data_IF_174436926843
#
_entry.id   IF_174436926843
#
_cell.length_a   1.000
_cell.length_b   1.000
_cell.length_c   1.000
_cell.angle_alpha   90.00
_cell.angle_beta   90.00
_cell.angle_gamma   90.00
#
_symmetry.space_group_name_H-M   'P 1'
#
loop_
_entity.id
_entity.type
_entity.pdbx_description
1 polymer ?
#
# COMPACT_ATOMS: atom_id res chain seq x y z
N UNK A 1 -28.85 19.20 -33.17
CA UNK A 1 -28.73 20.22 -33.89
C UNK A 1 -27.02 21.31 -33.20
N UNK A 2 -26.44 21.07 -34.00
CA UNK A 2 -24.45 21.68 -33.14
C UNK A 2 -23.59 20.26 -32.87
N UNK A 3 -22.52 19.94 -33.00
CA UNK A 3 -21.71 20.07 -34.42
C UNK A 3 -21.00 20.90 -34.07
N UNK A 4 -19.42 20.13 -33.18
CA UNK A 4 -18.05 20.72 -33.32
C UNK A 4 -16.81 19.99 -33.52
N UNK A 5 -16.19 19.83 -34.17
CA UNK A 5 -15.28 19.91 -35.22
C UNK A 5 -14.06 19.64 -34.49
N UNK A 6 -13.12 18.43 -35.10
CA UNK A 6 -11.81 18.53 -34.86
C UNK A 6 -10.70 19.60 -35.00
N UNK A 7 -10.04 19.04 -33.49
CA UNK A 7 -8.98 19.39 -34.15
C UNK A 7 -6.98 18.21 -33.86
N UNK A 8 -6.48 17.96 -34.69
CA UNK A 8 -5.87 17.55 -35.41
C UNK A 8 -4.63 18.32 -35.04
N UNK A 9 -3.39 17.38 -34.05
CA UNK A 9 -2.32 17.76 -33.97
C UNK A 9 -1.42 17.24 -33.98
N UNK A 10 -0.72 16.67 -34.97
CA UNK A 10 0.56 16.24 -35.45
C UNK A 10 1.77 17.14 -34.78
N UNK A 11 2.56 16.52 -34.11
CA UNK A 11 3.99 17.07 -33.98
C UNK A 11 4.81 15.83 -34.08
N UNK A 12 5.36 15.52 -34.80
CA UNK A 12 6.55 14.88 -35.14
C UNK A 12 8.06 15.53 -34.49
N UNK A 13 8.89 15.67 -33.48
CA UNK A 13 10.63 15.71 -34.06
C UNK A 13 11.13 14.25 -33.64
N UNK A 14 12.01 14.19 -34.78
CA UNK A 14 13.22 12.90 -34.79
C UNK A 14 14.66 13.79 -34.69
N UNK A 15 15.31 13.63 -33.61
CA UNK A 15 16.30 14.26 -33.58
C UNK A 15 17.41 12.84 -33.22
N UNK A 16 18.05 12.56 -34.05
CA UNK A 16 19.04 11.51 -34.19
C UNK A 16 20.16 11.82 -34.13
N UNK A 17 21.46 11.74 -33.28
CA UNK A 17 22.69 11.92 -32.88
C UNK A 17 23.80 10.88 -32.70
N UNK A 18 24.01 10.78 -33.98
CA UNK A 18 25.07 9.50 -33.90
C UNK A 18 26.22 9.89 -33.72
N UNK A 19 26.86 9.71 -32.39
CA UNK A 19 28.96 9.82 -31.99
C UNK A 19 29.55 8.61 -31.92
N UNK A 20 30.09 8.34 -33.11
CA UNK A 20 31.51 7.29 -32.98
C UNK A 20 32.64 8.18 -32.62
N UNK A 21 33.21 7.79 -31.58
CA UNK A 21 34.50 7.94 -31.49
C UNK A 21 35.38 7.15 -31.14
N UNK A 22 35.99 6.63 -32.08
CA UNK A 22 37.41 5.42 -31.96
C UNK A 22 38.57 6.50 -31.37
N UNK A 23 39.27 5.67 -30.40
CA UNK A 23 40.87 6.68 -30.10
C UNK A 23 41.27 5.62 -29.31
N UNK A 24 42.62 4.92 -29.91
CA UNK A 24 43.41 4.35 -29.61
C UNK A 24 44.70 4.35 -29.22
N UNK A 25 45.25 3.93 -28.55
CA UNK A 25 46.74 3.62 -28.15
C UNK A 25 47.33 4.75 -26.76
N UNK A 26 48.29 4.04 -26.05
CA UNK A 26 49.97 4.15 -25.90
C UNK A 26 50.09 4.35 -24.89
N UNK A 27 50.26 3.30 -24.06
CA UNK A 27 51.85 3.04 -23.18
C UNK A 27 51.83 3.65 -22.32
N UNK A 28 52.54 3.05 -20.95
CA UNK A 28 53.50 3.34 -20.29
C UNK A 28 53.34 3.25 -18.94
N UNK A 29 53.86 1.69 -18.09
CA UNK A 29 54.03 1.91 -16.79
C UNK A 29 54.97 2.84 -16.34
N UNK A 30 54.48 3.00 -14.65
CA UNK A 30 55.41 3.38 -13.31
C UNK A 30 54.46 2.85 -12.70
N UNK A 31 55.25 2.00 -11.21
CA UNK A 31 54.73 1.68 -10.15
C UNK A 31 54.71 2.67 -8.75
N UNK A 32 53.47 2.30 -8.52
CA UNK A 32 53.79 2.71 -6.79
C UNK A 32 53.47 3.71 -5.89
N UNK A 33 53.26 3.16 -4.89
CA UNK A 33 51.91 3.64 -4.05
C UNK A 33 51.09 4.45 -3.53
N UNK A 34 50.42 4.46 -3.07
CA UNK A 34 50.31 5.22 -1.77
C UNK A 34 48.49 5.66 -1.96
N UNK A 35 47.72 5.22 -0.86
CA UNK A 35 46.43 5.77 -0.11
C UNK A 35 45.35 5.98 -0.59
N UNK A 36 44.62 5.00 -0.99
CA UNK A 36 43.05 4.92 -1.20
C UNK A 36 42.34 5.66 -0.21
N UNK A 37 41.33 6.96 -0.62
CA UNK A 37 40.37 7.37 0.16
C UNK A 37 39.29 6.00 0.42
N UNK A 38 39.13 5.50 1.05
CA UNK A 38 37.53 5.34 1.22
C UNK A 38 37.00 5.77 1.40
N UNK A 39 36.25 5.61 0.10
CA UNK A 39 34.53 6.32 -0.21
C UNK A 39 33.55 5.35 0.78
N UNK A 40 32.74 6.18 1.61
CA UNK A 40 31.96 5.82 2.18
C UNK A 40 30.81 5.44 1.68
N UNK A 41 30.98 3.82 1.43
CA UNK A 41 29.72 3.22 0.74
C UNK A 41 28.34 3.90 1.03
N UNK A 42 27.89 4.47 0.21
CA UNK A 42 26.29 5.26 0.33
C UNK A 42 25.59 3.42 0.21
N UNK A 43 25.31 3.14 1.89
CA UNK A 43 24.16 2.08 2.63
C UNK A 43 22.79 2.48 1.22
N UNK A 44 22.50 2.13 0.42
CA UNK A 44 21.75 1.70 0.04
C UNK A 44 20.75 1.57 1.27
N UNK A 45 19.44 1.75 1.47
CA UNK A 45 18.61 0.81 2.85
C UNK A 45 17.93 -0.46 2.24
N UNK A 46 18.42 -1.84 2.42
CA UNK A 46 18.01 -2.64 1.69
C UNK A 46 16.35 -2.84 2.38
N UNK A 47 15.31 -2.09 1.53
CA UNK A 47 14.09 -2.48 1.71
C UNK A 47 14.19 -3.89 2.34
N UNK A 48 14.18 -4.31 3.50
CA UNK A 48 13.98 -5.16 4.06
C UNK A 48 12.66 -5.69 4.05
N UNK A 49 11.88 -6.77 3.34
CA UNK A 49 10.69 -6.76 2.92
C UNK A 49 10.16 -7.71 4.14
N UNK A 50 9.96 -7.16 5.54
CA UNK A 50 9.53 -7.84 6.58
C UNK A 50 8.11 -8.09 6.45
N UNK A 51 8.01 -9.30 6.20
CA UNK A 51 6.30 -9.96 6.43
C UNK A 51 6.00 -9.89 8.04
N UNK A 52 5.16 -8.87 7.86
CA UNK A 52 4.44 -8.32 9.11
C UNK A 52 3.16 -8.99 9.60
N UNK A 53 2.51 -8.77 10.46
CA UNK A 53 0.79 -9.49 10.53
C UNK A 53 0.26 -8.70 10.76
N UNK A 54 -1.08 -8.29 9.85
CA UNK A 54 -2.04 -7.63 9.70
C UNK A 54 -3.06 -8.16 10.26
N UNK A 55 -3.42 -7.76 11.03
CA UNK A 55 -5.32 -8.56 11.34
C UNK A 55 -5.23 -10.08 11.57
N UNK A 56 -4.03 -10.58 11.52
CA UNK A 56 -3.81 -12.07 11.11
C UNK A 56 -3.31 -12.50 9.95
N UNK A 57 -3.56 -11.63 9.22
CA UNK A 57 -2.87 -11.98 7.68
C UNK A 57 -1.41 -11.76 7.35
N UNK A 58 -0.27 -12.72 6.85
CA UNK A 58 0.85 -12.24 6.34
C UNK A 58 0.77 -11.42 5.67
N UNK A 59 1.62 -10.17 5.68
CA UNK A 59 1.50 -8.88 4.75
C UNK A 59 2.80 -9.03 3.97
N UNK A 60 2.91 -8.50 2.97
CA UNK A 60 4.61 -7.99 2.49
C UNK A 60 4.07 -6.14 2.66
N UNK A 61 5.23 -6.09 4.05
CA UNK A 61 4.91 -4.63 4.55
C UNK A 61 5.71 -3.47 3.83
N UNK A 62 4.82 -2.73 3.27
CA UNK A 62 5.44 -1.30 2.64
C UNK A 62 5.21 -0.26 3.13
N UNK A 63 5.32 -0.07 4.88
CA UNK A 63 4.81 0.68 5.80
C UNK A 63 3.70 0.92 5.90
N UNK A 64 3.73 2.15 6.96
CA UNK A 64 2.43 2.84 7.25
C UNK A 64 2.13 4.39 6.92
N UNK A 65 1.19 5.09 6.57
CA UNK A 65 0.93 6.31 6.25
C UNK A 65 -0.22 6.50 7.37
N UNK A 66 0.32 7.81 7.96
CA UNK A 66 -0.86 8.25 8.84
C UNK A 66 -1.67 9.49 7.93
N UNK A 67 -3.16 9.04 8.21
CA UNK A 67 -3.88 9.47 7.14
C UNK A 67 -4.90 10.20 8.33
N UNK A 68 -4.75 10.61 9.33
CA UNK A 68 -5.75 11.36 10.34
C UNK A 68 -6.29 12.28 9.96
N UNK A 69 -7.41 13.03 9.31
CA UNK A 69 -7.92 13.74 9.02
C UNK A 69 -8.36 14.51 7.75
N UNK A 70 -7.51 13.51 6.62
CA UNK A 70 -7.51 13.16 5.29
C UNK A 70 -9.04 12.85 5.17
N UNK A 71 -9.51 13.03 3.51
CA UNK A 71 -10.62 12.79 2.85
C UNK A 71 -10.48 11.75 2.05
N UNK A 72 -9.42 11.81 1.47
CA UNK A 72 -8.80 11.01 0.56
C UNK A 72 -7.17 10.65 0.46
N UNK A 73 -7.36 9.81 -0.62
CA UNK A 73 -5.63 9.59 -0.33
C UNK A 73 -5.55 8.00 -1.99
N UNK A 74 -4.42 8.21 -2.08
CA UNK A 74 -3.90 7.34 -3.46
C UNK A 74 -3.33 6.16 -2.59
N UNK A 75 -3.41 4.58 -3.27
CA UNK A 75 -2.55 3.53 -2.90
C UNK A 75 -2.07 3.11 -3.50
N UNK A 76 -0.70 2.46 -3.89
CA UNK A 76 -0.55 1.39 -4.85
C UNK A 76 -0.88 -0.15 -4.44
N UNK A 77 -0.94 -0.99 -5.90
CA UNK A 77 -1.27 -2.71 -6.03
C UNK A 77 -0.27 -2.62 -6.78
N UNK A 78 1.09 -3.25 -6.44
CA UNK A 78 1.84 -4.05 -7.18
C UNK A 78 2.08 -5.81 -7.15
N UNK A 79 3.34 -6.34 -7.28
CA UNK A 79 2.86 -7.64 -7.65
C UNK A 79 4.22 -8.19 -6.06
N UNK A 80 3.50 -8.45 -4.64
CA UNK A 80 2.25 -9.19 -4.45
C UNK A 80 2.05 -8.18 -3.27
N UNK A 81 1.82 -6.53 -2.89
CA UNK A 81 1.69 -5.89 -1.98
C UNK A 81 0.97 -4.79 -2.25
N UNK A 82 0.30 -3.84 -1.30
CA UNK A 82 -0.24 -2.61 -1.40
C UNK A 82 1.40 -1.82 -0.51
N UNK A 83 1.12 -0.76 -1.20
CA UNK A 83 1.75 0.56 -0.86
C UNK A 83 1.13 2.11 -0.50
N UNK A 84 0.72 2.08 0.79
CA UNK A 84 1.22 1.78 1.59
C UNK A 84 0.73 0.76 2.14
N UNK A 85 0.93 -0.39 3.39
CA UNK A 85 0.56 -1.70 3.67
C UNK A 85 -0.53 -0.74 4.68
N UNK A 86 -0.24 -0.38 5.45
CA UNK A 86 -0.98 0.05 6.65
C UNK A 86 -1.45 1.60 6.46
N UNK A 87 -3.03 1.72 6.83
CA UNK A 87 -3.51 3.18 6.55
C UNK A 87 -3.56 3.11 8.36
N UNK A 88 -3.24 4.31 8.92
CA UNK A 88 -3.07 5.18 10.36
C UNK A 88 -4.43 6.12 10.55
N UNK A 89 -5.56 6.53 10.70
CA UNK A 89 -6.44 6.85 10.47
C UNK A 89 -7.48 7.07 12.45
N UNK A 90 -8.56 7.95 12.33
CA UNK A 90 -9.16 7.62 13.42
C UNK A 90 -10.31 6.83 13.53
N UNK A 91 -10.72 6.70 14.46
CA UNK A 91 -12.06 5.92 14.87
C UNK A 91 -13.02 6.09 14.01
N UNK A 92 -13.82 5.17 13.20
CA UNK A 92 -14.60 6.01 12.35
C UNK A 92 -14.79 7.19 11.26
N UNK A 93 -12.91 7.18 10.92
CA UNK A 93 -12.63 8.15 9.97
C UNK A 93 -13.09 7.57 8.39
N UNK A 94 -14.09 8.32 7.50
CA UNK A 94 -14.16 7.87 6.44
C UNK A 94 -13.09 8.30 5.46
N UNK A 95 -12.68 7.43 4.43
CA UNK A 95 -11.56 7.53 3.78
C UNK A 95 -12.20 7.36 2.24
N UNK A 96 -11.81 8.49 1.14
CA UNK A 96 -11.86 8.02 -0.25
C UNK A 96 -10.58 7.54 -0.39
N UNK A 97 -10.34 6.42 -0.93
CA UNK A 97 -9.25 5.86 -1.58
C UNK A 97 -9.51 5.20 -3.25
N UNK A 98 -8.14 5.93 -3.58
CA UNK A 98 -8.00 5.98 -4.95
C UNK A 98 -7.31 4.47 -4.97
N UNK A 99 -7.73 3.19 -5.58
CA UNK A 99 -6.21 2.02 -5.61
C UNK A 99 -6.00 1.99 -6.80
N UNK A 100 -4.17 1.87 -7.26
CA UNK A 100 -3.56 2.47 -8.76
C UNK A 100 -2.90 0.70 -8.84
N UNK A 101 -3.25 0.22 -9.56
CA UNK A 101 -2.54 -0.69 -10.12
C UNK A 101 -1.41 -0.89 -10.77
N UNK A 102 -0.25 -0.83 -10.39
CA UNK A 102 1.28 -0.31 -11.17
C UNK A 102 2.02 -1.99 -12.09
N UNK A 103 0.92 -2.96 -11.53
CA UNK A 103 1.89 -4.35 -12.00
C UNK A 103 1.13 -4.29 -13.70
N UNK A 104 1.60 -5.89 -14.52
CA UNK A 104 0.36 -6.14 -15.67
C UNK A 104 -0.31 -6.99 -15.14
N UNK A 105 -0.30 -7.72 -13.68
CA UNK A 105 -1.26 -8.54 -13.32
C UNK A 105 -2.77 -8.12 -12.51
N UNK A 106 -3.36 -8.76 -12.99
CA UNK A 106 -4.93 -8.39 -12.55
C UNK A 106 -4.81 -8.18 -10.46
N UNK A 107 -5.10 -7.52 -9.47
CA UNK A 107 -5.19 -7.45 -8.64
C UNK A 107 -6.69 -6.95 -8.18
N UNK A 108 -6.93 -7.34 -6.92
CA UNK A 108 -8.42 -7.14 -6.36
C UNK A 108 -8.45 -6.41 -4.77
N UNK A 109 -8.95 -5.56 -4.49
CA UNK A 109 -9.16 -4.78 -3.50
C UNK A 109 -10.43 -5.36 -2.47
N UNK A 110 -10.28 -6.21 -1.83
CA UNK A 110 -11.53 -6.72 -1.01
C UNK A 110 -11.05 -6.13 0.53
N UNK A 111 -12.44 -5.32 1.17
CA UNK A 111 -12.45 -5.11 2.63
C UNK A 111 -13.92 -5.94 3.11
N UNK A 112 -13.39 -7.51 3.51
CA UNK A 112 -14.83 -7.97 4.12
C UNK A 112 -15.88 -7.50 4.82
N UNK A 113 -15.22 -7.08 5.66
CA UNK A 113 -16.17 -6.27 7.05
C UNK A 113 -17.16 -5.34 6.31
N UNK A 114 -16.46 -4.87 5.53
CA UNK A 114 -16.72 -3.31 4.80
C UNK A 114 -18.08 -3.88 3.27
N UNK A 115 -17.98 -5.13 2.66
CA UNK A 115 -18.86 -5.87 1.54
C UNK A 115 -18.01 -4.56 0.47
N UNK A 116 -16.90 -4.77 0.72
CA UNK A 116 -15.78 -4.06 -0.89
C UNK A 116 -15.06 -5.53 -1.20
N UNK A 117 -15.25 -5.14 -2.53
CA UNK A 117 -14.83 -6.02 -3.30
C UNK A 117 -14.74 -5.30 -4.63
N UNK A 118 -13.60 -5.02 -4.92
CA UNK A 118 -13.29 -4.29 -6.34
C UNK A 118 -11.81 -4.71 -6.91
N UNK A 119 -12.22 -5.41 -8.43
CA UNK A 119 -11.46 -5.57 -9.01
C UNK A 119 -10.37 -4.88 -9.97
N UNK A 120 -9.37 -5.03 -9.67
CA UNK A 120 -8.19 -4.05 -10.24
C UNK A 120 -7.41 -4.58 -11.50
N UNK A 121 -7.78 -4.13 -12.82
CA UNK A 121 -7.78 -4.48 -14.28
C UNK A 121 -6.12 -4.09 -14.42
N UNK A 122 -5.04 -5.19 -14.96
CA UNK A 122 -3.76 -4.25 -15.36
C UNK A 122 -3.73 -3.23 -15.63
N UNK A 123 -2.50 -2.16 -14.81
CA UNK A 123 -2.47 -0.79 -15.05
C UNK A 123 -3.76 -0.06 -14.73
N UNK A 124 -4.44 -0.78 -14.17
CA UNK A 124 -6.15 0.01 -14.25
C UNK A 124 -6.04 0.85 -12.63
N UNK A 125 -7.26 1.30 -12.53
CA UNK A 125 -7.51 1.98 -10.63
C UNK A 125 -9.11 1.98 -10.82
N UNK A 126 -9.16 1.75 -9.28
CA UNK A 126 -10.75 2.02 -8.68
C UNK A 126 -10.63 2.99 -7.23
N UNK A 127 -12.02 3.07 -7.61
CA UNK A 127 -11.86 4.24 -6.16
C UNK A 127 -13.44 3.63 -5.31
N UNK A 128 -13.03 3.79 -4.43
CA UNK A 128 -14.11 3.02 -2.95
C UNK A 128 -13.56 3.73 -1.95
N UNK A 129 -14.64 3.61 -0.87
CA UNK A 129 -14.78 4.07 0.22
C UNK A 129 -14.69 3.56 1.27
N UNK A 130 -13.83 4.03 2.08
CA UNK A 130 -13.47 3.24 3.51
C UNK A 130 -13.84 3.62 4.63
N UNK A 131 -14.18 2.63 5.85
CA UNK A 131 -14.22 3.94 7.37
C UNK A 131 -13.17 2.51 8.16
N UNK A 132 -12.68 3.80 8.96
CA UNK A 132 -11.51 3.41 9.55
C UNK A 132 -12.53 2.17 10.79
N UNK A 133 -11.89 1.23 11.58
CA UNK A 133 -12.77 0.87 12.53
C UNK A 133 -12.79 1.32 13.98
N UNK A 134 -13.54 1.18 14.62
CA UNK A 134 -13.64 2.11 16.33
C UNK A 134 -12.39 1.60 17.23
N UNK A 135 -11.92 0.38 16.46
CA UNK A 135 -10.59 0.21 17.44
C UNK A 135 -9.93 -1.01 16.77
N UNK A 136 -8.66 -1.14 17.16
CA UNK A 136 -7.98 -2.14 16.47
C UNK A 136 -7.29 -2.20 14.97
N UNK A 137 -7.40 -3.35 14.13
CA UNK A 137 -6.81 -2.79 12.63
C UNK A 137 -8.19 -3.66 12.32
N UNK A 138 -8.46 -3.47 11.27
CA UNK A 138 -9.29 -3.67 9.87
C UNK A 138 -8.48 -4.03 8.64
N UNK A 139 -8.63 -5.51 8.24
CA UNK A 139 -7.66 -5.90 6.82
C UNK A 139 -8.31 -5.70 5.84
N UNK A 140 -7.04 -5.60 5.01
CA UNK A 140 -7.91 -5.50 3.32
C UNK A 140 -6.99 -6.43 3.06
N UNK A 141 -7.11 -6.98 1.54
CA UNK A 141 -6.28 -8.06 0.57
C UNK A 141 -6.96 -8.34 -0.71
N UNK A 142 -5.59 -8.24 -1.73
CA UNK A 142 -6.06 -9.27 -2.67
C UNK A 142 -6.48 -10.56 -2.34
N UNK A 143 -7.89 -10.81 -2.86
CA UNK A 143 -7.81 -11.89 -2.93
C UNK A 143 -7.80 -13.33 -3.59
N UNK A 144 -6.94 -13.15 -5.23
CA UNK A 144 -6.39 -13.47 -5.74
C UNK A 144 -4.60 -14.06 -5.24
N UNK A 145 -4.38 -12.83 -4.47
CA UNK A 145 -2.60 -12.86 -3.98
C UNK A 145 -2.79 -12.99 -2.77
N UNK A 146 -3.65 -13.39 -1.23
CA UNK A 146 -3.08 -13.04 -0.19
C UNK A 146 -2.83 -13.94 0.33
N UNK A 147 -2.26 -15.57 -0.25
CA UNK A 147 -1.35 -16.33 0.39
C UNK A 147 0.08 -15.76 -0.10
N UNK A 148 -0.11 -14.80 -0.98
CA UNK A 148 1.73 -14.50 -1.23
C UNK A 148 1.93 -12.81 -0.49
N UNK A 149 1.08 -12.68 0.17
CA UNK A 149 1.43 -11.70 1.12
C UNK A 149 0.60 -10.50 0.71
N UNK A 150 -0.68 -10.43 -0.30
CA UNK A 150 -0.84 -9.12 -1.15
C UNK A 150 -1.75 -9.03 0.15
N UNK A 151 -1.93 -8.35 1.60
CA UNK A 151 -2.91 -7.84 2.49
C UNK A 151 -2.04 -6.67 3.55
N UNK A 152 -3.00 -5.64 3.45
CA UNK A 152 -2.67 -4.31 4.69
C UNK A 152 -4.27 -4.36 5.89
N UNK A 153 -3.97 -2.98 6.25
CA UNK A 153 -4.91 -2.72 7.13
C UNK A 153 -4.91 -1.48 7.50
N UNK A 154 -6.43 -0.69 7.60
CA UNK A 154 -7.05 0.27 8.73
C UNK A 154 -6.95 0.09 10.01
N UNK A 155 -5.78 1.13 10.72
CA UNK A 155 -5.43 1.04 11.92
C UNK A 155 -6.48 2.36 12.39
N UNK A 156 -7.02 2.14 13.47
CA UNK A 156 -7.57 3.07 14.47
C UNK A 156 -6.28 4.04 15.26
N UNK A 157 -6.52 5.15 15.48
CA UNK A 157 -5.45 5.94 16.18
C UNK A 157 -5.48 5.32 17.67
N UNK A 158 -4.32 4.87 18.20
CA UNK A 158 -4.29 4.40 19.41
C UNK A 158 -4.15 2.84 19.62
N UNK A 159 -4.41 2.26 18.28
CA UNK A 159 -3.89 0.78 18.54
C UNK A 159 -2.46 0.33 17.69
N UNK A 160 -1.86 -0.65 17.48
CA UNK A 160 -1.06 -1.17 17.71
C UNK A 160 -1.49 -2.21 16.22
N UNK A 161 -0.50 -1.69 14.88
CA UNK A 161 -0.12 -2.82 13.80
C UNK A 161 -0.19 -4.22 14.64
N UNK A 162 -1.10 -5.14 14.37
CA UNK A 162 -0.55 -6.89 14.91
C UNK A 162 -0.87 -7.32 16.09
N UNK A 163 -2.17 -6.34 16.74
CA UNK A 163 -2.95 -6.55 17.80
C UNK A 163 -4.21 -7.66 16.77
N UNK A 164 -4.63 -8.82 17.05
CA UNK A 164 -5.81 -9.56 16.43
C UNK A 164 -6.44 -8.99 17.27
N UNK A 165 -7.73 -8.35 16.62
CA UNK A 165 -9.12 -8.09 16.90
C UNK A 165 -9.78 -9.23 17.07
N UNK A 166 -9.67 -10.01 18.22
CA UNK A 166 -10.97 -11.05 18.66
C UNK A 166 -11.39 -9.99 19.21
N UNK A 167 -12.99 -10.23 18.33
CA UNK A 167 -14.46 -9.36 18.45
C UNK A 167 -14.57 -10.12 19.87
N UNK A 168 -14.61 -9.57 20.45
CA UNK A 168 -15.44 -10.18 22.43
C UNK A 168 -16.49 -9.36 21.91
N UNK A 169 -17.62 -10.22 21.64
CA UNK A 169 -19.07 -9.83 21.60
C UNK A 169 -19.34 -9.62 23.55
N UNK A 170 -19.14 -8.97 23.85
CA UNK A 170 -19.87 -8.49 25.39
C UNK A 170 -21.06 -8.45 25.27
N UNK A 171 -21.79 -9.80 25.34
CA UNK A 171 -23.58 -10.16 25.67
C UNK A 171 -23.34 -9.91 27.11
N UNK A 172 -23.79 -8.52 27.55
CA UNK A 172 -23.82 -8.19 28.80
C UNK A 172 -25.50 -8.92 28.97
N UNK A 173 -25.47 -10.14 29.85
CA UNK A 173 -26.69 -10.76 30.51
C UNK A 173 -27.05 -9.84 31.30
N UNK A 174 -27.77 -8.76 31.41
CA UNK A 174 -28.83 -8.62 32.66
C UNK A 174 -29.45 -9.99 33.73
N UNK A 175 -28.89 -10.15 34.43
CA UNK A 175 -29.89 -11.27 35.10
C UNK A 175 -30.47 -9.87 36.21
N UNK A 176 -32.01 -9.80 35.82
CA UNK A 176 -32.55 -9.39 36.94
C UNK A 176 -33.06 -10.43 37.91
N UNK A 177 -32.34 -9.76 38.84
CA UNK A 177 -32.55 -10.88 40.21
C UNK A 177 -34.16 -10.32 40.89
N UNK A 178 -35.03 -11.48 40.79
CA UNK A 178 -36.75 -10.80 41.64
C UNK A 178 -36.67 -11.25 42.87
N UNK A 179 -35.97 -10.20 44.15
CA UNK A 179 -36.58 -10.70 45.66
C UNK A 179 -37.96 -10.94 46.17
N UNK A 180 -38.46 -12.20 46.01
CA UNK A 180 -39.93 -12.50 46.36
C UNK A 180 -39.60 -12.53 47.98
N UNK A 181 -40.17 -11.28 48.61
CA UNK A 181 -40.62 -11.41 50.12
C UNK A 181 -41.47 -11.86 50.81
N UNK A 182 -41.46 -12.40 51.65
CA UNK A 182 -42.24 -13.46 52.44
C UNK A 182 -42.31 -13.05 53.64
N UNK A 183 -43.37 -12.54 53.77
CA UNK A 183 -43.96 -12.02 55.42
C UNK A 183 -45.51 -11.98 55.81
#
# INVERSE_FOLDING_TARGET
MRGWLTGVGAIAVATAVAGCGSGSSGGATVAAPGGQPSSPAASSPEESSTSDTVAGLTANDHGTKDVTGMSAMTIEADNFYFDPSVLKGTAGQKLTLVIENKSSTQHNFTVKAQNINSDLNSRGKVTTHVTFPSSGVLSFYCEYHKSQGMAGGLLSSGAKAGASGTGASSSSSSSSGGSAGWG
#
